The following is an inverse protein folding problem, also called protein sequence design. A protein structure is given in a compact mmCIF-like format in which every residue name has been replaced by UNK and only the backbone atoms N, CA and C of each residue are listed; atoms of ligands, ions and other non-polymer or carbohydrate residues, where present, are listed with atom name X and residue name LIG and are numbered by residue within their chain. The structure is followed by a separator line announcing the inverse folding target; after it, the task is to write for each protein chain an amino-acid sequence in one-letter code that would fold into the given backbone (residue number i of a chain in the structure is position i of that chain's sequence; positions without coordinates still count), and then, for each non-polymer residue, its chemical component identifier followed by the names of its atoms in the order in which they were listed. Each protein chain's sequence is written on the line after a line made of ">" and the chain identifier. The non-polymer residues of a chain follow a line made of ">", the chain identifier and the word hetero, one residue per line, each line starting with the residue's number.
data_IF_782743075400
#
_entry.id   IF_782743075400
#
_cell.length_a   1.000
_cell.length_b   1.000
_cell.length_c   1.000
_cell.angle_alpha   90.00
_cell.angle_beta   90.00
_cell.angle_gamma   90.00
#
_symmetry.space_group_name_H-M   'P 1'
#
loop_
_entity.id
_entity.type
_entity.pdbx_description
1 polymer ?
#
# COMPACT_ATOMS: atom_id res chain seq x y z
N UNK A 1 5.92 29.76 1.16
CA UNK A 1 4.22 29.92 1.12
C UNK A 1 3.71 29.51 2.35
N UNK A 2 2.34 30.06 2.31
CA UNK A 2 1.20 29.35 3.56
C UNK A 2 0.73 28.22 2.39
N UNK A 3 0.82 26.99 3.43
CA UNK A 3 0.24 26.25 2.79
C UNK A 3 -0.91 25.45 4.05
N UNK A 4 -2.21 25.21 3.45
CA UNK A 4 -2.96 24.02 4.33
C UNK A 4 -2.93 23.06 4.03
N UNK A 5 -2.49 21.95 4.69
CA UNK A 5 -3.29 20.50 4.49
C UNK A 5 -3.91 19.88 5.43
N UNK A 6 -4.98 18.94 4.47
CA UNK A 6 -6.23 18.72 4.78
C UNK A 6 -5.97 17.08 5.05
N UNK A 7 -6.13 16.76 6.56
CA UNK A 7 -6.16 15.60 6.99
C UNK A 7 -4.80 15.43 7.59
N UNK A 8 -4.57 14.34 8.73
CA UNK A 8 -3.52 14.05 9.51
C UNK A 8 -3.35 12.67 9.46
N UNK A 9 -3.61 12.03 8.27
CA UNK A 9 -3.43 10.65 8.40
C UNK A 9 -1.71 10.33 7.59
N UNK A 10 -1.63 9.48 7.16
CA UNK A 10 0.11 9.27 6.53
C UNK A 10 0.64 10.10 5.92
N UNK A 11 -0.59 10.40 4.37
CA UNK A 11 -0.14 11.04 3.32
C UNK A 11 -0.02 12.49 3.96
N UNK A 12 -1.11 12.91 4.68
CA UNK A 12 -1.11 14.33 4.98
C UNK A 12 0.67 14.40 6.06
N UNK A 13 0.41 13.74 7.18
CA UNK A 13 1.83 13.68 7.86
C UNK A 13 3.25 13.75 6.86
N UNK A 14 3.14 12.71 5.80
CA UNK A 14 4.53 12.80 5.31
C UNK A 14 4.58 14.30 3.93
N UNK A 15 3.28 14.68 3.69
CA UNK A 15 3.55 15.97 2.56
C UNK A 15 3.56 17.15 3.54
N UNK A 16 3.16 17.37 5.11
CA UNK A 16 3.69 18.51 5.84
C UNK A 16 4.94 18.46 6.09
N UNK A 17 5.35 17.30 6.73
CA UNK A 17 6.84 16.97 6.93
C UNK A 17 8.07 17.71 5.60
N UNK A 18 7.71 17.17 4.59
CA UNK A 18 8.75 17.36 3.25
C UNK A 18 8.52 19.07 2.87
N UNK A 19 7.29 19.21 3.09
CA UNK A 19 7.19 20.84 2.84
C UNK A 19 7.65 21.87 3.74
N UNK A 20 7.77 21.20 5.13
CA UNK A 20 8.42 21.97 5.94
C UNK A 20 9.47 21.98 6.26
N UNK A 21 10.35 21.14 5.67
CA UNK A 21 11.55 20.91 5.36
C UNK A 21 12.15 21.30 3.97
N UNK A 22 11.15 21.81 3.39
CA UNK A 22 11.20 23.20 2.18
C UNK A 22 10.88 24.51 2.64
N UNK A 23 11.11 24.85 3.95
CA UNK A 23 10.90 25.39 4.57
C UNK A 23 9.76 26.54 4.38
N UNK A 24 8.36 25.94 3.85
CA UNK A 24 7.54 26.51 3.57
C UNK A 24 6.26 26.35 5.32
N UNK A 25 5.44 27.56 5.29
CA UNK A 25 4.50 27.76 6.37
C UNK A 25 3.61 27.27 6.47
N UNK A 26 3.61 25.79 7.38
CA UNK A 26 2.56 24.79 7.08
C UNK A 26 1.73 24.57 8.40
N UNK A 27 0.41 24.20 7.95
CA UNK A 27 -0.42 24.21 9.07
C UNK A 27 -1.28 22.61 8.64
N UNK A 28 -1.61 21.69 9.29
CA UNK A 28 -2.03 20.97 8.95
C UNK A 28 -3.49 20.97 9.57
N UNK A 29 -4.66 20.98 9.45
CA UNK A 29 -6.48 20.50 10.07
C UNK A 29 -6.70 19.35 9.79
N UNK A 30 -7.21 18.65 10.73
CA UNK A 30 -7.30 17.15 11.47
C UNK A 30 -8.80 17.11 12.10
N UNK A 31 -9.79 16.72 11.33
CA UNK A 31 -11.30 16.65 11.84
C UNK A 31 -11.18 15.82 13.53
N UNK A 32 -9.94 14.77 13.40
CA UNK A 32 -10.19 13.75 15.04
C UNK A 32 -9.11 14.30 15.91
N UNK A 33 -9.09 13.82 16.96
CA UNK A 33 -7.92 14.06 18.00
C UNK A 33 -7.00 14.20 18.14
N UNK A 34 -6.56 12.76 17.19
CA UNK A 34 -5.03 12.79 17.22
C UNK A 34 -4.84 12.71 15.55
N UNK A 35 -3.38 12.27 15.24
CA UNK A 35 -2.99 11.87 14.18
C UNK A 35 -3.11 10.26 13.61
N UNK A 36 -3.74 9.90 12.51
CA UNK A 36 -3.49 8.36 11.72
C UNK A 36 -4.84 8.12 12.58
N UNK A 37 -5.88 8.34 13.05
CA UNK A 37 -6.60 7.85 13.61
C UNK A 37 -7.83 6.98 12.37
N UNK A 38 -8.04 6.98 11.08
CA UNK A 38 -8.41 6.60 10.61
C UNK A 38 -8.21 5.65 9.40
N UNK A 39 -7.67 5.17 8.50
CA UNK A 39 -7.14 4.69 7.72
C UNK A 39 -5.65 4.02 7.80
N UNK A 40 -4.95 5.04 7.70
CA UNK A 40 -3.48 4.95 8.91
C UNK A 40 -3.33 4.30 9.91
N UNK A 41 -4.48 4.03 10.87
CA UNK A 41 -4.60 3.65 12.21
C UNK A 41 -4.19 2.27 12.15
N UNK A 42 -5.08 1.62 11.28
CA UNK A 42 -4.84 -0.03 11.10
C UNK A 42 -4.74 -0.42 9.23
N UNK A 43 -3.93 -0.19 9.29
CA UNK A 43 -3.72 -1.00 7.78
C UNK A 43 -2.94 -2.13 8.04
N UNK A 44 -2.52 -2.68 6.83
CA UNK A 44 -2.23 -4.05 6.52
C UNK A 44 -0.73 -3.94 7.11
N UNK A 45 0.10 -2.35 6.83
CA UNK A 45 1.39 -2.04 6.66
C UNK A 45 2.65 -2.83 5.59
N UNK A 46 1.90 -3.88 4.57
CA UNK A 46 2.95 -4.03 4.05
C UNK A 46 3.52 -2.76 2.81
N UNK A 47 4.81 -2.99 3.20
CA UNK A 47 5.61 -1.76 1.67
C UNK A 47 6.39 -2.82 1.19
N UNK A 48 5.71 -3.20 -0.18
CA UNK A 48 5.64 -3.55 -0.88
C UNK A 48 5.81 -3.22 -2.98
N UNK A 49 6.44 -2.62 -3.20
CA UNK A 49 6.64 -1.90 -4.16
C UNK A 49 5.87 -3.19 -5.31
N UNK A 50 6.79 -4.05 -5.77
CA UNK A 50 6.40 -4.68 -6.64
C UNK A 50 5.24 -5.32 -6.43
N UNK A 51 3.92 -5.83 -5.86
CA UNK A 51 3.47 -5.96 -5.36
C UNK A 51 1.75 -5.19 -6.07
N UNK A 52 2.23 -3.81 -6.30
CA UNK A 52 1.47 -2.57 -6.34
C UNK A 52 0.70 -2.95 -8.24
N UNK A 53 -0.48 -3.12 -8.23
CA UNK A 53 -0.99 -3.02 -9.14
C UNK A 53 -2.32 -2.37 -9.67
N UNK A 54 -3.33 -1.43 -10.31
CA UNK A 54 -3.83 -0.73 -10.64
C UNK A 54 -5.08 -1.39 -10.22
N UNK A 55 -6.21 -1.39 -9.68
CA UNK A 55 -7.03 -1.88 -9.68
C UNK A 55 -8.22 -2.09 -10.67
N UNK A 56 -8.11 -1.13 -11.48
CA UNK A 56 -9.01 -1.02 -12.51
C UNK A 56 -7.60 -1.51 -13.99
N UNK A 57 -8.18 -2.92 -13.93
CA UNK A 57 -7.30 -4.40 -15.04
C UNK A 57 -8.32 -4.45 -15.88
N UNK A 58 -7.57 -4.57 -16.83
CA UNK A 58 -8.24 -6.08 -18.06
C UNK A 58 -9.18 -7.18 -17.51
N UNK A 59 -10.29 -7.32 -17.57
CA UNK A 59 -11.21 -8.53 -16.86
C UNK A 59 -11.30 -8.25 -15.39
N UNK A 60 -11.26 -6.95 -15.17
CA UNK A 60 -12.04 -6.76 -13.74
C UNK A 60 -13.33 -6.67 -13.60
N UNK A 61 -13.83 -6.42 -14.53
CA UNK A 61 -15.41 -6.35 -14.40
C UNK A 61 -15.62 -7.14 -14.76
N UNK A 62 -15.46 -7.86 -15.55
CA UNK A 62 -16.42 -9.72 -15.37
C UNK A 62 -15.92 -10.70 -14.38
N UNK A 63 -14.79 -10.32 -13.60
CA UNK A 63 -14.48 -10.48 -12.18
C UNK A 63 -15.41 -9.84 -11.15
N UNK A 64 -15.89 -8.58 -10.89
CA UNK A 64 -16.12 -8.05 -10.25
C UNK A 64 -17.93 -8.22 -10.30
N UNK A 65 -18.17 -8.49 -11.49
CA UNK A 65 -19.66 -8.94 -11.60
C UNK A 65 -19.77 -10.19 -11.18
N UNK A 66 -18.96 -11.24 -11.65
CA UNK A 66 -18.77 -12.93 -11.44
C UNK A 66 -18.74 -12.41 -9.61
N UNK A 67 -17.68 -12.37 -8.87
CA UNK A 67 -18.08 -11.90 -7.30
C UNK A 67 -19.25 -11.23 -6.83
N UNK A 68 -19.77 -10.42 -7.29
CA UNK A 68 -21.24 -10.17 -6.86
C UNK A 68 -22.19 -10.37 -6.75
N UNK A 69 -22.36 -11.89 -7.58
CA UNK A 69 -23.21 -12.96 -7.25
C UNK A 69 -22.68 -14.35 -6.35
N UNK A 70 -21.64 -14.07 -6.08
CA UNK A 70 -21.29 -14.81 -5.16
C UNK A 70 -21.63 -15.01 -3.15
N UNK A 71 -21.78 -15.95 -2.79
CA UNK A 71 -22.42 -15.98 -1.33
C UNK A 71 -21.27 -14.95 -0.39
N UNK A 72 -20.14 -15.17 -0.98
CA UNK A 72 -19.11 -14.34 -0.03
C UNK A 72 -18.71 -13.28 -0.72
N UNK A 73 -19.07 -12.14 -1.56
CA UNK A 73 -19.37 -11.30 -2.16
C UNK A 73 -18.11 -10.10 -1.47
N UNK A 74 -16.76 -9.92 -2.40
CA UNK A 74 -15.54 -8.77 -1.77
C UNK A 74 -16.27 -7.69 -2.31
N UNK A 75 -17.44 -7.22 -2.63
CA UNK A 75 -17.98 -6.13 -3.23
C UNK A 75 -19.33 -6.46 -3.01
N UNK A 76 -19.85 -5.50 -2.78
CA UNK A 76 -21.40 -5.31 -2.69
C UNK A 76 -22.05 -3.67 -3.16
N UNK A 77 -22.74 -3.84 -3.92
CA UNK A 77 -23.45 -2.29 -4.54
C UNK A 77 -25.12 -2.54 -3.99
N UNK A 78 -25.33 -1.19 -3.22
CA UNK A 78 -26.38 -0.57 -2.94
C UNK A 78 -27.17 -0.28 -4.10
N UNK A 79 -28.50 -0.64 -3.89
CA UNK A 79 -29.25 0.16 -5.34
C UNK A 79 -30.59 0.84 -4.05
N UNK A 80 -31.33 1.71 -4.83
CA UNK A 80 -30.67 2.06 -6.47
C UNK A 80 -29.45 2.86 -6.52
N UNK A 81 -28.87 2.84 -7.94
CA UNK A 81 -27.40 3.70 -8.17
C UNK A 81 -27.63 5.00 -8.13
N UNK A 82 -27.08 6.07 -7.77
CA UNK A 82 -26.91 7.22 -8.38
C UNK A 82 -26.53 7.48 -9.70
N UNK A 83 -26.67 9.00 -9.93
CA UNK A 83 -26.02 9.09 -11.27
C UNK A 83 -24.39 9.36 -11.32
N UNK A 84 -24.03 9.92 -10.28
CA UNK A 84 -22.56 9.70 -9.72
C UNK A 84 -21.70 8.35 -9.67
N UNK A 85 -22.83 7.66 -8.92
CA UNK A 85 -22.48 5.81 -8.97
C UNK A 85 -22.12 5.71 -10.44
N UNK A 86 -22.75 5.46 -11.22
CA UNK A 86 -23.03 5.34 -12.65
C UNK A 86 -21.84 5.64 -13.51
N UNK A 87 -21.90 6.99 -13.44
CA UNK A 87 -21.04 7.79 -14.06
C UNK A 87 -19.60 7.40 -13.48
N UNK A 88 -19.36 6.95 -12.22
CA UNK A 88 -18.07 7.31 -12.15
C UNK A 88 -17.92 5.18 -12.39
N UNK A 89 -18.67 4.64 -11.80
CA UNK A 89 -18.68 2.63 -12.87
C UNK A 89 -17.91 2.84 -14.47
N UNK A 90 -19.02 3.92 -15.01
CA UNK A 90 -18.27 3.97 -16.35
C UNK A 90 -16.96 4.52 -16.07
N UNK A 91 -16.08 5.39 -15.69
CA UNK A 91 -15.06 5.89 -15.69
C UNK A 91 -14.15 4.66 -15.01
N UNK A 92 -14.52 3.66 -14.05
CA UNK A 92 -14.00 2.90 -14.09
C UNK A 92 -13.85 1.73 -14.82
N UNK A 93 -14.76 1.35 -15.77
CA UNK A 93 -15.17 0.62 -16.74
C UNK A 93 -13.71 0.98 -18.38
N UNK A 94 -14.01 2.53 -18.11
CA UNK A 94 -13.13 2.84 -19.21
C UNK A 94 -11.39 2.89 -19.02
N UNK A 95 -11.21 2.66 -17.44
CA UNK A 95 -9.85 2.91 -17.11
C UNK A 95 -9.20 1.53 -16.78
N UNK A 96 -10.53 0.40 -16.95
CA UNK A 96 -9.88 -1.08 -17.48
C UNK A 96 -9.79 -1.71 -18.37
N UNK A 97 -9.64 -1.12 -19.88
CA UNK A 97 -8.64 -0.91 -21.18
C UNK A 97 -7.26 -1.34 -20.61
N UNK A 98 -6.39 -2.00 -21.72
CA UNK A 98 -4.96 -2.55 -21.30
C UNK A 98 -4.02 -1.30 -21.56
N UNK A 99 -4.29 -0.44 -22.32
CA UNK A 99 -3.50 1.00 -22.41
C UNK A 99 -3.59 1.47 -21.11
N UNK A 100 -4.41 2.12 -20.75
CA UNK A 100 -4.70 2.82 -19.91
C UNK A 100 -4.50 1.87 -18.27
N UNK A 101 -4.51 1.00 -18.31
CA UNK A 101 -4.21 0.25 -17.09
C UNK A 101 -2.40 -0.43 -17.44
N UNK A 102 -1.67 -0.40 -18.61
CA UNK A 102 0.40 -0.27 -18.75
C UNK A 102 0.59 0.84 -17.75
N UNK A 103 -0.52 1.92 -18.55
CA UNK A 103 0.31 3.35 -18.31
C UNK A 103 0.15 3.68 -16.53
N UNK A 104 -1.16 3.36 -16.51
CA UNK A 104 -1.33 3.56 -14.44
C UNK A 104 -0.50 2.68 -13.67
N UNK A 105 0.00 1.63 -14.11
CA UNK A 105 0.49 0.42 -13.64
C UNK A 105 1.90 1.16 -13.29
N UNK A 106 2.75 1.64 -14.52
CA UNK A 106 3.72 1.80 -14.48
C UNK A 106 4.10 3.40 -13.87
N UNK A 107 3.14 4.52 -13.56
CA UNK A 107 3.35 5.46 -12.45
C UNK A 107 2.52 4.96 -11.21
N UNK A 108 2.21 3.89 -11.01
CA UNK A 108 2.16 3.93 -9.48
C UNK A 108 3.00 3.03 -9.10
N UNK A 109 4.01 2.49 -9.64
CA UNK A 109 5.36 1.17 -9.94
C UNK A 109 6.40 2.22 -9.06
N UNK A 110 6.35 3.60 -9.95
CA UNK A 110 7.62 4.77 -9.93
C UNK A 110 7.18 5.25 -8.57
N UNK A 111 5.80 5.64 -8.48
CA UNK A 111 5.75 6.28 -7.23
C UNK A 111 5.62 5.25 -5.75
N UNK A 112 5.62 3.93 -6.00
CA UNK A 112 5.73 3.04 -4.80
C UNK A 112 7.65 2.72 -4.27
N UNK A 113 8.31 2.58 -5.86
CA UNK A 113 9.47 2.62 -5.62
C UNK A 113 9.82 3.96 -4.65
N UNK A 114 9.47 5.22 -5.53
CA UNK A 114 9.58 6.10 -4.53
C UNK A 114 9.87 6.69 -2.89
N UNK A 115 8.52 5.79 -2.85
CA UNK A 115 7.82 6.24 -1.34
C UNK A 115 8.72 5.19 -0.37
N UNK A 116 8.77 4.08 -0.58
CA UNK A 116 9.82 2.95 -0.10
C UNK A 116 10.98 3.99 -0.13
N UNK A 117 11.80 4.09 -0.86
CA UNK A 117 13.05 4.82 -1.04
C UNK A 117 13.03 6.21 0.38
N UNK A 118 12.18 6.83 -0.06
CA UNK A 118 11.62 7.96 0.97
C UNK A 118 12.17 7.67 2.38
N UNK A 119 10.66 6.72 2.46
CA UNK A 119 10.53 6.21 3.93
C UNK A 119 11.74 5.59 4.25
N UNK A 120 12.41 4.39 3.76
CA UNK A 120 13.89 4.11 3.91
C UNK A 120 14.89 5.80 4.57
N UNK A 121 14.56 6.49 4.07
CA UNK A 121 15.71 8.00 3.95
C UNK A 121 14.87 8.61 5.14
N UNK A 122 14.09 8.93 5.45
CA UNK A 122 13.28 9.46 6.53
C UNK A 122 13.84 8.90 7.42
N UNK A 123 13.27 7.76 7.73
CA UNK A 123 13.60 6.73 8.72
C UNK A 123 14.92 6.54 8.89
N UNK A 124 16.21 6.21 7.98
CA UNK A 124 17.69 6.28 8.65
C UNK A 124 18.37 8.12 9.35
N UNK A 125 17.91 8.79 8.24
CA UNK A 125 18.13 10.12 8.72
C UNK A 125 17.56 10.86 9.89
N UNK A 126 16.55 10.34 10.79
CA UNK A 126 15.68 10.77 11.48
C UNK A 126 15.74 9.71 12.90
N UNK A 127 16.32 8.64 12.49
CA UNK A 127 16.27 7.28 13.14
C UNK A 127 15.49 6.84 13.90
N UNK A 128 13.97 6.77 12.86
CA UNK A 128 12.84 6.43 13.73
C UNK A 128 12.66 4.97 13.89
N UNK A 129 12.82 4.56 15.34
CA UNK A 129 12.21 3.59 15.74
C UNK A 129 10.50 3.06 15.98
N UNK A 130 10.06 2.62 15.08
CA UNK A 130 8.63 1.81 14.77
C UNK A 130 8.66 0.27 14.87
N UNK A 131 7.70 -0.42 15.37
CA UNK A 131 7.34 -1.61 15.17
C UNK A 131 7.19 -2.16 13.71
N UNK A 132 8.13 -2.95 13.30
CA UNK A 132 8.49 -3.17 11.66
C UNK A 132 9.36 -4.75 11.55
N UNK A 133 9.06 -5.34 10.62
CA UNK A 133 10.18 -6.50 10.10
C UNK A 133 9.82 -6.37 8.50
N UNK A 134 11.68 -6.67 8.28
CA UNK A 134 12.20 -7.64 6.79
C UNK A 134 11.87 -7.86 6.15
N UNK A 135 11.22 -8.09 4.95
CA UNK A 135 10.86 -9.44 4.15
C UNK A 135 9.60 -9.45 4.35
N UNK A 136 8.78 -9.66 2.99
CA UNK A 136 7.46 -10.43 2.69
C UNK A 136 7.57 -11.88 2.05
N UNK A 137 6.81 -12.60 2.64
CA UNK A 137 6.72 -14.04 1.96
C UNK A 137 5.45 -14.50 1.43
N UNK A 138 4.52 -15.37 0.58
CA UNK A 138 3.74 -15.24 -0.60
C UNK A 138 3.42 -16.69 -0.17
N UNK A 139 2.75 -17.54 0.32
CA UNK A 139 2.96 -19.15 0.14
C UNK A 139 1.93 -19.56 -0.95
N UNK A 140 2.17 -20.42 -1.62
CA UNK A 140 1.53 -20.91 -2.79
C UNK A 140 0.80 -22.24 -2.32
N UNK A 141 0.08 -22.45 -2.22
CA UNK A 141 -0.85 -23.86 -1.68
C UNK A 141 -0.83 -24.60 -2.79
N UNK A 142 -1.51 -24.25 -3.90
CA UNK A 142 -1.48 -24.91 -5.26
C UNK A 142 -0.56 -25.19 -6.24
N UNK A 143 -0.61 -26.06 -6.89
CA UNK A 143 0.34 -25.51 -8.03
C UNK A 143 0.16 -24.57 -9.14
N UNK A 144 -1.48 -24.45 -9.11
CA UNK A 144 -1.94 -23.15 -9.93
C UNK A 144 -1.42 -22.28 -9.28
N UNK A 145 -1.04 -21.87 -8.09
CA UNK A 145 -1.17 -20.85 -7.85
C UNK A 145 0.21 -20.16 -8.24
N UNK A 146 1.60 -21.36 -8.38
CA UNK A 146 2.51 -21.47 -8.88
C UNK A 146 2.73 -20.74 -10.53
N UNK A 147 1.67 -21.19 -10.83
CA UNK A 147 1.66 -20.85 -12.51
C UNK A 147 1.19 -19.90 -12.13
N UNK A 148 0.07 -19.14 -11.74
CA UNK A 148 -0.48 -18.02 -11.74
C UNK A 148 0.54 -16.63 -11.37
N UNK A 149 1.71 -17.23 -10.69
CA UNK A 149 2.53 -15.80 -10.40
C UNK A 149 3.54 -15.48 -11.00
N UNK A 150 3.77 -16.42 -12.15
CA UNK A 150 4.76 -16.62 -13.04
C UNK A 150 4.87 -15.53 -13.93
N UNK A 151 4.01 -14.97 -14.06
CA UNK A 151 3.99 -13.49 -15.29
C UNK A 151 4.29 -11.93 -13.99
N UNK A 152 3.54 -12.13 -12.91
CA UNK A 152 4.03 -11.52 -12.01
C UNK A 152 5.47 -11.63 -11.49
N UNK A 153 6.39 -12.61 -11.29
CA UNK A 153 7.61 -12.69 -11.19
C UNK A 153 8.25 -12.43 -12.53
N UNK A 154 8.19 -12.71 -13.69
CA UNK A 154 8.73 -11.79 -14.66
C UNK A 154 8.65 -10.40 -14.90
N UNK A 155 7.69 -9.50 -14.22
CA UNK A 155 7.53 -8.78 -14.29
C UNK A 155 8.83 -7.76 -12.61
N UNK A 156 8.46 -8.76 -12.15
CA UNK A 156 9.62 -8.45 -10.56
C UNK A 156 11.21 -8.71 -11.42
N UNK A 157 11.34 -9.68 -12.17
CA UNK A 157 12.95 -9.91 -12.93
C UNK A 157 12.83 -8.16 -13.68
N UNK A 158 11.95 -7.89 -14.63
CA UNK A 158 11.84 -6.84 -15.63
C UNK A 158 12.69 -5.91 -14.61
N UNK A 159 11.81 -5.52 -13.39
CA UNK A 159 12.16 -4.32 -12.61
C UNK A 159 13.62 -4.89 -11.74
N UNK A 160 14.23 -5.66 -11.32
CA UNK A 160 15.27 -5.52 -10.55
C UNK A 160 14.97 -5.98 -8.99
N UNK A 161 13.60 -6.20 -8.81
CA UNK A 161 13.12 -6.57 -7.51
C UNK A 161 13.70 -8.03 -7.21
N UNK A 162 14.60 -8.21 -6.35
CA UNK A 162 15.12 -9.32 -5.35
C UNK A 162 13.90 -9.80 -5.12
N UNK A 163 13.53 -11.62 -5.33
CA UNK A 163 13.06 -12.36 -5.04
C UNK A 163 13.54 -13.82 -4.96
N UNK A 164 12.82 -14.58 -4.12
CA UNK A 164 13.21 -16.13 -4.03
C UNK A 164 12.05 -17.16 -4.02
N UNK A 165 12.15 -18.03 -5.06
CA UNK A 165 11.04 -19.09 -5.00
C UNK A 165 11.98 -20.52 -4.21
N UNK A 166 10.86 -20.58 -3.53
CA UNK A 166 11.37 -21.30 -2.26
C UNK A 166 10.11 -23.03 -2.10
N UNK A 167 11.16 -23.62 -2.13
CA UNK A 167 9.98 -24.85 -2.06
C UNK A 167 9.78 -25.02 -0.44
N UNK A 168 9.11 -25.86 -0.28
CA UNK A 168 8.21 -26.24 0.99
C UNK A 168 9.08 -26.31 2.55
N UNK A 169 10.22 -27.14 2.40
CA UNK A 169 11.37 -27.50 2.97
C UNK A 169 12.27 -26.26 3.40
N UNK A 170 12.27 -25.09 2.04
CA UNK A 170 12.74 -23.72 2.29
C UNK A 170 12.11 -22.87 3.02
N UNK A 171 10.62 -22.85 2.53
CA UNK A 171 10.36 -21.97 3.14
C UNK A 171 10.06 -21.99 5.20
N UNK A 172 9.81 -23.33 5.27
CA UNK A 172 10.13 -23.75 6.85
C UNK A 172 11.54 -23.12 7.45
N UNK A 173 12.73 -23.12 6.58
CA UNK A 173 13.88 -22.73 7.29
C UNK A 173 13.63 -21.26 7.34
N UNK A 174 13.24 -20.35 6.49
CA UNK A 174 13.16 -19.09 6.84
C UNK A 174 12.23 -18.75 7.75
N UNK A 175 10.49 -19.36 7.57
CA UNK A 175 9.84 -18.82 8.64
C UNK A 175 9.41 -20.28 9.85
N UNK A 176 10.19 -20.84 10.89
CA UNK A 176 10.14 -21.68 11.24
C UNK A 176 8.71 -21.70 12.18
N UNK A 177 7.66 -20.40 12.35
CA UNK A 177 6.55 -20.94 12.83
C UNK A 177 5.51 -21.84 11.87
N UNK A 178 6.15 -21.80 10.25
CA UNK A 178 5.12 -22.41 9.39
C UNK A 178 5.41 -23.95 10.05
N UNK A 179 3.96 -23.91 10.42
CA UNK A 179 3.28 -26.02 10.72
C UNK A 179 3.80 -27.02 9.73
N UNK A 180 4.65 -27.89 10.36
CA UNK A 180 5.58 -28.95 9.29
C UNK A 180 4.54 -29.91 8.81
N UNK A 181 3.00 -29.82 9.19
CA UNK A 181 1.92 -30.89 9.10
C UNK A 181 1.38 -30.20 7.58
N UNK A 182 1.28 -29.10 7.64
CA UNK A 182 0.59 -28.10 6.79
C UNK A 182 1.28 -28.03 5.07
N UNK A 183 0.64 -28.74 4.31
CA UNK A 183 0.77 -28.50 2.84
C UNK A 183 1.01 -27.79 1.92
N UNK A 184 1.39 -27.46 1.51
CA UNK A 184 1.41 -26.11 0.61
C UNK A 184 2.99 -26.63 -0.56
N UNK A 185 2.68 -25.78 -1.67
CA UNK A 185 3.47 -25.75 -2.92
C UNK A 185 5.09 -25.40 -2.74
N UNK A 186 4.68 -24.55 -2.39
CA UNK A 186 6.12 -23.54 -2.72
C UNK A 186 5.74 -22.31 -1.53
N UNK A 187 6.86 -21.19 -1.55
CA UNK A 187 6.60 -20.03 -1.46
C UNK A 187 7.31 -18.89 -2.91
N UNK A 188 7.15 -17.74 -2.36
CA UNK A 188 7.58 -16.64 -3.06
C UNK A 188 8.30 -15.43 -1.99
N UNK A 189 9.35 -15.83 -1.72
CA UNK A 189 10.22 -14.32 -1.37
C UNK A 189 10.57 -13.09 -1.53
N UNK A 190 10.20 -12.14 -0.67
CA UNK A 190 10.59 -10.59 -0.78
C UNK A 190 11.58 -9.87 0.18
N UNK A 191 12.56 -9.94 -0.06
CA UNK A 191 13.67 -9.80 1.32
C UNK A 191 13.78 -8.21 1.30
N UNK A 192 13.59 -7.71 0.48
CA UNK A 192 13.70 -6.42 0.55
C UNK A 192 12.43 -5.23 0.57
N UNK A 193 11.34 -6.45 1.00
CA UNK A 193 10.34 -5.79 1.41
C UNK A 193 9.64 -5.71 2.66
N UNK A 194 8.93 -4.96 3.06
CA UNK A 194 8.78 -5.18 4.79
C UNK A 194 7.34 -4.52 5.09
N UNK A 195 7.02 -4.63 6.34
CA UNK A 195 5.76 -4.60 6.91
C UNK A 195 6.32 -3.66 8.23
N UNK A 196 5.42 -2.65 8.59
CA UNK A 196 5.45 -1.31 9.32
C UNK A 196 4.39 -1.08 10.21
N UNK A 197 4.73 -0.55 11.41
CA UNK A 197 2.92 0.13 11.82
C UNK A 197 3.23 1.36 11.58
N UNK A 198 2.13 1.64 10.58
CA UNK A 198 1.78 2.61 9.75
C UNK A 198 1.60 4.14 11.12
N UNK A 199 0.62 3.76 11.82
CA UNK A 199 0.44 4.56 12.82
C UNK A 199 1.86 5.31 13.52
N UNK A 200 2.27 4.28 14.09
CA UNK A 200 3.58 4.48 14.85
C UNK A 200 4.35 5.51 14.05
N UNK A 201 4.68 5.44 12.85
CA UNK A 201 5.52 5.70 12.10
C UNK A 201 5.02 7.26 11.77
N UNK A 202 3.28 7.40 11.52
CA UNK A 202 3.08 8.88 11.65
C UNK A 202 3.11 9.55 12.26
N UNK A 203 3.02 9.36 13.89
CA UNK A 203 2.84 9.65 14.82
C UNK A 203 4.66 10.33 15.92
N UNK A 204 5.12 9.67 14.80
CA UNK A 204 6.65 9.97 15.19
C UNK A 204 7.58 11.06 14.08
N UNK A 205 7.19 10.63 13.09
CA UNK A 205 7.09 11.33 11.50
C UNK A 205 6.12 13.48 12.20
N UNK A 206 4.85 13.33 12.43
CA UNK A 206 4.09 14.32 12.69
C UNK A 206 4.88 15.22 14.08
N UNK A 207 6.37 14.14 15.10
CA UNK A 207 6.41 14.88 15.84
C UNK A 207 7.42 15.80 15.44
N UNK A 208 8.10 14.77 14.19
CA UNK A 208 9.34 15.54 13.51
C UNK A 208 9.02 16.34 13.02
N UNK A 209 7.88 16.55 12.12
CA UNK A 209 6.74 17.76 11.47
C UNK A 209 7.07 19.51 12.49
N UNK A 210 6.63 18.83 13.41
CA UNK A 210 6.61 20.16 14.23
C UNK A 210 7.96 20.68 14.65
N UNK A 211 8.76 19.97 14.76
CA UNK A 211 10.28 20.57 15.14
C UNK A 211 10.87 21.25 13.90
N UNK A 212 10.26 21.05 12.90
CA UNK A 212 10.75 21.72 11.36
C UNK A 212 10.00 22.83 11.08
N UNK A 213 8.71 23.32 12.11
CA UNK A 213 7.65 24.34 12.33
C UNK A 213 6.80 24.24 11.50
N UNK A 214 5.85 22.94 11.22
CA UNK A 214 4.68 22.43 10.91
C UNK A 214 3.65 22.86 11.87
N UNK A 215 2.36 23.32 11.85
CA UNK A 215 1.46 23.50 13.01
C UNK A 215 0.40 22.29 12.53
N UNK A 216 -0.10 22.19 13.51
CA UNK A 216 -1.24 20.98 13.55
C UNK A 216 -2.33 21.33 14.31
N UNK A 217 -3.61 21.62 13.51
CA UNK A 217 -4.82 21.63 14.45
C UNK A 217 -6.05 20.46 14.53
N UNK A 218 -5.92 19.94 15.49
CA UNK A 218 -7.02 18.56 15.69
C UNK A 218 -8.31 19.25 16.06
N UNK A 219 -9.39 18.71 15.81
CA UNK A 219 -10.79 18.80 16.19
C UNK A 219 -11.30 19.63 15.22
N UNK A 220 -10.99 19.62 14.00
CA UNK A 220 -11.00 20.82 13.15
C UNK A 220 -11.68 20.28 11.62
N UNK A 221 -13.02 20.68 11.57
CA UNK A 221 -13.33 19.92 10.69
C UNK A 221 -13.83 21.60 9.17
N UNK A 222 -13.17 21.08 8.17
CA UNK A 222 -12.97 21.87 7.00
C UNK A 222 -14.46 21.50 5.95
#
# INVERSE_FOLDING_TARGET
>A
MKIAVIGAGIIGVTTAYELGQDGHEVTVFERRGAAAEETSFANAGIIAPGYVTPWAAPGMPRKVIGQMLQRHAGIRVRLPLARDELAWMWRWYRACNLEQYLASRTHMRRLAFYSRARLHTIRNALRLEYDRSDGYMVLLRTERDRDMVQPSLQVLREAGVAFRQLEPEQARMVEPALNTDTPFHGAIQLPDDEVGNCRQFALLLKNEAQRVGVTFRFNCSV
#
